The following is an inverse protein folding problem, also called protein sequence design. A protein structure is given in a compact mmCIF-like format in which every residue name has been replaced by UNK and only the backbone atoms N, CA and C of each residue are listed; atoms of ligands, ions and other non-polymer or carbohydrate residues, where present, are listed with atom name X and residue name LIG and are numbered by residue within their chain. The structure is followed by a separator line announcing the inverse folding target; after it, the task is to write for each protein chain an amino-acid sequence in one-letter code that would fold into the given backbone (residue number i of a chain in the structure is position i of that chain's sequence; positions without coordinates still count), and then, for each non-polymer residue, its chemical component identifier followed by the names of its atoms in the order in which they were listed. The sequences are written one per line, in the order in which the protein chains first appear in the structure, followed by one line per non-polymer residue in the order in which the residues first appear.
data_IF_716284875873
#
_entry.id   IF_716284875873
#
_cell.length_a   1.000
_cell.length_b   1.000
_cell.length_c   1.000
_cell.angle_alpha   90.00
_cell.angle_beta   90.00
_cell.angle_gamma   90.00
#
_symmetry.space_group_name_H-M   'P 1'
#
loop_
_entity.id
_entity.type
_entity.pdbx_description
1 polymer ?
#
# COMPACT_ATOMS: atom_id res chain seq x y z
N UNK A 1 11.31 -11.90 -28.60
CA UNK A 1 9.99 -12.53 -27.87
C UNK A 1 10.40 -13.44 -26.58
N UNK A 2 11.50 -14.26 -26.89
CA UNK A 2 12.06 -15.33 -25.45
C UNK A 2 12.69 -14.35 -24.73
N UNK A 3 13.11 -13.28 -24.78
CA UNK A 3 13.64 -12.64 -23.53
C UNK A 3 12.44 -11.14 -23.07
N UNK A 4 11.89 -10.84 -23.86
CA UNK A 4 10.03 -10.28 -23.12
C UNK A 4 9.16 -11.59 -22.47
N UNK A 5 8.95 -12.65 -23.06
CA UNK A 5 9.24 -13.46 -22.16
C UNK A 5 9.45 -13.59 -20.87
N UNK A 6 10.76 -13.61 -20.78
CA UNK A 6 11.31 -13.77 -19.21
C UNK A 6 11.31 -12.22 -18.59
N UNK A 7 10.93 -11.17 -19.06
CA UNK A 7 11.47 -9.62 -18.80
C UNK A 7 9.38 -9.51 -17.89
N UNK A 8 8.44 -10.55 -18.59
CA UNK A 8 7.08 -10.17 -17.88
C UNK A 8 6.95 -11.31 -17.14
N UNK A 9 7.92 -12.06 -16.78
CA UNK A 9 7.01 -13.42 -16.35
C UNK A 9 8.44 -13.04 -14.63
N UNK A 10 9.31 -12.11 -14.82
CA UNK A 10 10.43 -11.31 -13.19
C UNK A 10 9.30 -10.16 -13.02
N UNK A 11 8.88 -9.36 -13.84
CA UNK A 11 7.80 -8.46 -13.01
C UNK A 11 6.80 -8.96 -12.80
N UNK A 12 6.05 -9.88 -13.12
CA UNK A 12 4.92 -10.39 -12.31
C UNK A 12 5.07 -11.03 -11.15
N UNK A 13 6.13 -11.54 -11.08
CA UNK A 13 6.94 -12.27 -9.36
C UNK A 13 7.35 -10.94 -9.33
N UNK A 14 8.09 -10.10 -9.30
CA UNK A 14 8.32 -8.65 -8.12
C UNK A 14 6.94 -8.07 -8.08
N UNK A 15 6.13 -8.22 -8.91
CA UNK A 15 4.62 -7.45 -8.40
C UNK A 15 4.03 -8.29 -7.43
N UNK A 16 3.91 -9.49 -7.80
CA UNK A 16 2.85 -10.63 -6.66
C UNK A 16 3.46 -10.44 -5.44
N UNK A 17 4.97 -10.38 -5.67
CA UNK A 17 5.92 -10.38 -4.13
C UNK A 17 6.35 -11.81 -4.05
N UNK A 18 7.34 -12.16 -4.07
CA UNK A 18 8.01 -13.34 -4.34
C UNK A 18 9.63 -13.63 -3.78
N UNK A 19 10.35 -12.51 -2.92
CA UNK A 19 11.42 -12.09 -2.65
C UNK A 19 11.75 -12.13 -1.51
N UNK A 20 13.08 -11.62 -0.68
CA UNK A 20 13.51 -11.46 0.62
C UNK A 20 12.27 -10.95 1.37
N UNK A 21 11.31 -10.69 1.42
CA UNK A 21 10.60 -9.62 2.35
C UNK A 21 8.88 -10.30 2.49
N UNK A 22 8.82 -10.23 3.57
CA UNK A 22 6.86 -10.72 3.72
C UNK A 22 5.95 -9.86 2.91
N UNK A 23 4.83 -10.63 2.30
CA UNK A 23 4.17 -9.93 1.44
C UNK A 23 2.56 -8.94 2.02
N UNK A 24 2.68 -8.08 2.17
CA UNK A 24 1.79 -7.14 2.39
C UNK A 24 0.63 -7.78 3.50
N UNK A 25 0.24 -9.12 2.56
CA UNK A 25 -0.85 -9.63 3.44
C UNK A 25 -0.39 -10.37 4.49
N UNK A 26 1.35 -11.25 4.65
CA UNK A 26 1.60 -11.76 5.71
C UNK A 26 1.65 -10.52 6.85
N UNK A 27 2.36 -9.88 6.44
CA UNK A 27 2.62 -8.91 7.73
C UNK A 27 1.31 -7.94 8.34
N UNK A 28 0.32 -8.12 7.13
CA UNK A 28 -1.21 -7.78 8.41
C UNK A 28 -1.85 -8.84 9.08
N UNK A 29 -1.34 -9.84 8.79
CA UNK A 29 -2.15 -10.86 9.25
C UNK A 29 -2.57 -11.19 11.49
N UNK A 30 -3.34 -11.09 11.47
CA UNK A 30 -3.70 -11.24 13.01
C UNK A 30 -3.53 -10.08 13.65
N UNK A 31 -3.30 -9.00 13.16
CA UNK A 31 -3.38 -8.02 13.28
C UNK A 31 -4.76 -7.35 14.25
N UNK A 32 -4.92 -7.45 15.08
CA UNK A 32 -6.31 -6.38 15.96
C UNK A 32 -6.72 -5.20 15.50
N UNK A 33 -8.04 -5.07 15.17
CA UNK A 33 -8.44 -3.68 14.80
C UNK A 33 -8.13 -2.70 15.76
N UNK A 34 -8.29 -2.73 16.91
CA UNK A 34 -8.20 -2.12 17.90
C UNK A 34 -6.74 -1.31 17.94
N UNK A 35 -5.83 -1.69 17.90
CA UNK A 35 -4.05 -1.17 17.76
C UNK A 35 -3.47 -0.65 16.11
N UNK A 36 -5.01 -0.61 15.12
CA UNK A 36 -4.57 -0.23 13.84
C UNK A 36 -3.93 1.69 14.11
N UNK A 37 -4.88 1.78 15.62
CA UNK A 37 -4.29 3.78 15.41
C UNK A 37 -3.24 3.72 16.42
N UNK A 38 -2.33 2.72 17.26
CA UNK A 38 -1.58 2.94 18.01
C UNK A 38 -0.06 3.30 17.03
N UNK A 39 0.76 4.13 17.93
CA UNK A 39 1.94 4.57 17.64
C UNK A 39 3.34 4.29 18.98
N UNK A 40 3.38 2.85 18.32
CA UNK A 40 4.10 2.08 20.15
C UNK A 40 6.26 2.90 19.97
N UNK A 41 6.14 3.06 20.97
CA UNK A 41 7.61 3.80 21.19
C UNK A 41 7.70 5.18 20.75
N UNK A 42 6.86 5.91 20.29
CA UNK A 42 7.09 7.17 19.72
C UNK A 42 7.46 6.75 18.20
N UNK A 43 6.96 6.32 17.46
CA UNK A 43 7.22 5.61 15.89
C UNK A 43 6.25 7.13 14.83
N UNK A 44 6.82 7.54 14.19
CA UNK A 44 5.55 8.37 13.39
C UNK A 44 4.66 8.50 13.00
N UNK A 45 4.22 6.84 12.62
CA UNK A 45 3.21 6.66 12.03
C UNK A 45 2.34 5.37 12.82
N UNK A 46 1.45 5.33 12.52
CA UNK A 46 0.63 3.94 13.02
C UNK A 46 0.62 2.75 11.80
N UNK A 47 -0.24 1.75 12.52
CA UNK A 47 0.30 0.63 10.70
C UNK A 47 -1.42 0.75 10.33
N UNK A 48 -2.51 1.75 10.47
CA UNK A 48 -3.12 2.53 9.42
C UNK A 48 -2.50 3.05 8.36
N UNK A 49 -2.21 4.51 8.99
CA UNK A 49 -0.79 5.39 8.25
C UNK A 49 -0.23 4.66 7.02
N UNK A 50 0.61 3.71 7.85
CA UNK A 50 1.67 2.65 6.85
C UNK A 50 0.85 1.78 5.76
N UNK A 51 -0.11 1.37 6.18
CA UNK A 51 -1.10 1.04 5.07
C UNK A 51 -1.73 1.96 3.98
N UNK A 52 -1.89 2.81 4.30
CA UNK A 52 -2.87 3.51 3.43
C UNK A 52 -2.08 4.02 2.60
N UNK A 53 -0.77 4.52 2.90
CA UNK A 53 0.73 5.68 2.21
C UNK A 53 0.88 4.27 1.75
N UNK A 54 0.58 2.88 1.59
CA UNK A 54 1.39 2.38 0.81
C UNK A 54 0.27 1.67 -0.59
N UNK A 55 -1.08 2.16 0.01
CA UNK A 55 -2.26 2.06 -0.80
C UNK A 55 -2.19 3.01 -2.02
N UNK A 56 -1.79 4.09 -1.44
CA UNK A 56 -2.12 5.37 -2.14
C UNK A 56 -0.95 5.66 -3.23
N UNK A 57 0.37 5.62 -2.88
CA UNK A 57 1.36 5.05 -3.53
C UNK A 57 1.23 4.70 -4.75
N UNK A 58 0.61 2.65 -4.43
CA UNK A 58 0.70 2.09 -5.28
C UNK A 58 -0.29 1.97 -6.59
N UNK A 59 -1.42 3.00 -5.77
CA UNK A 59 -2.43 3.65 -6.87
C UNK A 59 -1.95 3.87 -7.87
N UNK A 60 -0.99 5.65 -7.33
CA UNK A 60 -0.85 6.64 -7.85
C UNK A 60 0.42 5.73 -8.96
N UNK A 61 1.21 4.85 -8.63
CA UNK A 61 2.04 4.29 -10.00
C UNK A 61 1.06 3.25 -10.88
N UNK A 62 0.22 2.84 -10.51
CA UNK A 62 -0.74 2.27 -11.33
C UNK A 62 -1.31 3.10 -12.34
N UNK A 63 -2.25 3.76 -11.88
CA UNK A 63 -2.80 5.47 -12.58
C UNK A 63 -1.49 5.61 -13.50
N UNK A 64 -0.90 6.20 -13.09
CA UNK A 64 0.88 7.11 -13.46
C UNK A 64 0.67 6.12 -14.96
N UNK A 65 0.81 4.89 -15.12
CA UNK A 65 1.67 4.03 -15.70
C UNK A 65 0.52 3.75 -16.31
N UNK A 66 -0.64 3.65 -16.74
CA UNK A 66 -1.60 3.16 -17.52
C UNK A 66 -2.31 4.70 -18.36
N UNK A 67 -2.36 5.96 -17.34
CA UNK A 67 -2.97 6.93 -18.20
C UNK A 67 -1.93 8.25 -18.17
N UNK A 68 -1.16 8.59 -19.12
CA UNK A 68 -0.07 9.90 -19.62
C UNK A 68 -0.24 10.86 -18.93
N UNK A 69 -1.91 11.38 -18.75
CA UNK A 69 -2.25 12.34 -18.26
C UNK A 69 -2.99 12.68 -16.96
N UNK A 70 -2.24 11.01 -16.57
CA UNK A 70 -2.64 11.03 -14.52
C UNK A 70 -2.07 12.29 -14.05
N UNK A 71 -2.18 12.88 -13.14
CA UNK A 71 -2.11 13.42 -12.29
C UNK A 71 -1.57 12.75 -10.29
N UNK A 72 -0.46 13.08 -10.73
CA UNK A 72 -0.58 12.31 -9.13
C UNK A 72 -0.45 13.41 -8.21
N UNK A 73 -1.42 13.02 -7.01
CA UNK A 73 -1.01 13.33 -6.21
C UNK A 73 0.32 14.47 -5.17
N UNK A 74 0.02 15.48 -4.27
CA UNK A 74 1.11 16.32 -4.26
C UNK A 74 1.72 15.86 -2.94
N UNK A 75 3.17 15.28 -2.78
CA UNK A 75 4.18 14.66 -2.43
C UNK A 75 5.01 15.84 -0.74
N UNK A 76 4.58 15.91 0.02
CA UNK A 76 4.08 14.34 0.85
C UNK A 76 2.69 14.41 1.14
N UNK A 77 2.10 15.37 1.23
CA UNK A 77 1.28 15.60 2.52
C UNK A 77 0.06 14.90 2.07
N UNK A 78 -0.22 14.42 0.52
CA UNK A 78 -1.58 13.93 0.12
C UNK A 78 -1.04 12.02 0.08
N UNK A 79 -0.16 11.32 0.51
CA UNK A 79 0.17 10.45 0.69
C UNK A 79 0.33 9.36 1.79
N UNK A 80 -0.33 10.09 2.91
CA UNK A 80 -0.34 10.15 4.25
C UNK A 80 -1.99 10.21 4.68
N UNK A 81 -2.61 8.92 5.28
CA UNK A 81 -3.67 9.21 6.00
C UNK A 81 -3.53 10.71 7.55
N UNK A 82 -4.42 11.41 7.13
CA UNK A 82 -4.11 12.70 8.56
C UNK A 82 -4.16 11.90 9.66
N UNK A 83 -5.45 11.17 10.01
CA UNK A 83 -6.00 10.10 10.99
C UNK A 83 -5.25 9.33 11.44
N UNK A 84 -4.56 8.64 12.33
CA UNK A 84 -3.72 7.75 13.08
C UNK A 84 -4.72 6.72 12.84
N UNK A 85 -5.79 6.45 12.58
CA UNK A 85 -6.56 5.49 12.79
C UNK A 85 -7.64 4.93 11.77
N UNK A 86 -8.25 4.07 10.88
CA UNK A 86 -8.97 3.80 10.25
C UNK A 86 -11.02 4.30 11.23
N UNK A 87 -11.84 4.52 10.58
CA UNK A 87 -13.27 5.24 11.05
C UNK A 87 -13.78 3.84 11.67
N UNK A 88 -13.33 3.03 10.27
CA UNK A 88 -14.25 1.48 11.14
C UNK A 88 -13.16 0.53 10.33
N UNK A 89 -14.02 -0.54 10.15
CA UNK A 89 -13.17 -2.06 9.88
C UNK A 89 -13.64 -2.13 8.51
N UNK A 90 -14.83 -1.23 7.77
CA UNK A 90 -14.75 -1.53 6.33
C UNK A 90 -14.01 -0.23 5.37
N UNK A 91 -13.20 0.63 6.09
CA UNK A 91 -12.24 1.69 5.32
C UNK A 91 -11.24 0.78 5.88
N UNK A 92 -10.50 -0.12 6.90
CA UNK A 92 -9.27 -0.87 6.92
C UNK A 92 -9.41 -1.85 5.85
N UNK A 93 -10.34 -2.54 5.67
CA UNK A 93 -10.48 -3.67 4.83
C UNK A 93 -10.38 -3.31 3.34
N UNK A 94 -10.46 -1.89 3.06
CA UNK A 94 -10.24 -1.32 1.55
C UNK A 94 -11.75 -1.85 0.43
N UNK A 95 -12.93 -1.62 1.06
CA UNK A 95 -14.05 -1.98 1.05
C UNK A 95 -14.59 0.12 0.72
N UNK A 96 -14.25 0.58 -0.47
CA UNK A 96 -15.17 1.38 -0.52
C UNK A 96 -16.46 1.22 -1.32
N UNK A 97 -17.26 2.17 -0.57
CA UNK A 97 -18.80 1.99 -1.57
C UNK A 97 -18.96 2.72 -2.99
#
# INVERSE_FOLDING_TARGET
MKDTEILIHELKKLLNGGTAHAGLKDALNGIPFGVLGERPYGLPYSIWQLVDHIRIAQWDMFEFSKHGNHISPKWPDEYWAKNPEPKDESEWMGISE
#
